data_IF_493313249323
#
_entry.id   IF_493313249323
#
_cell.length_a   1.000
_cell.length_b   1.000
_cell.length_c   1.000
_cell.angle_alpha   90.00
_cell.angle_beta   90.00
_cell.angle_gamma   90.00
#
_symmetry.space_group_name_H-M   'P 1'
#
loop_
_entity.id
_entity.type
_entity.pdbx_description
1 polymer ?
#
# COMPACT_ATOMS: atom_id res chain seq x y z
N UNK A 1 -1.60 17.01 1.90
CA UNK A 1 -2.12 16.17 3.09
C UNK A 1 -2.25 14.68 2.46
N UNK A 2 -1.91 13.74 2.65
CA UNK A 2 -2.26 12.30 1.50
C UNK A 2 -4.52 12.18 2.48
N UNK A 3 -4.81 11.62 1.55
CA UNK A 3 -6.14 11.32 1.19
C UNK A 3 -6.55 10.08 2.65
N UNK A 4 -5.55 9.32 2.38
CA UNK A 4 -6.06 8.40 3.80
C UNK A 4 -5.94 8.68 5.38
N UNK A 5 -5.47 10.17 5.71
CA UNK A 5 -5.59 10.47 6.74
C UNK A 5 -6.75 10.97 7.41
N UNK A 6 -7.71 11.53 6.59
CA UNK A 6 -9.25 12.06 6.63
C UNK A 6 -10.07 10.13 6.94
N UNK A 7 -9.28 9.10 6.98
CA UNK A 7 -10.07 7.61 6.89
C UNK A 7 -9.86 7.24 8.33
N UNK A 8 -9.01 7.48 8.74
CA UNK A 8 -8.31 7.38 10.50
C UNK A 8 -9.72 6.75 11.53
N UNK A 9 -10.91 7.14 11.44
CA UNK A 9 -12.26 7.01 11.77
C UNK A 9 -13.04 5.84 10.97
N UNK A 10 -12.91 5.23 9.94
CA UNK A 10 -13.65 4.63 9.52
C UNK A 10 -12.66 2.90 8.99
N UNK A 11 -12.71 2.02 10.49
CA UNK A 11 -12.02 0.79 10.99
C UNK A 11 -12.58 -0.13 10.24
N UNK A 12 -14.07 -0.26 9.40
CA UNK A 12 -14.53 -1.41 9.15
C UNK A 12 -14.31 -2.29 7.66
N UNK A 13 -13.36 -1.17 7.33
CA UNK A 13 -13.14 -1.28 5.57
C UNK A 13 -11.58 -1.58 5.12
N UNK A 14 -11.02 -3.17 5.19
CA UNK A 14 -10.09 -3.20 4.63
C UNK A 14 -9.86 -1.94 3.01
N UNK A 15 -8.78 -1.39 3.07
CA UNK A 15 -8.97 -0.50 1.50
C UNK A 15 -7.23 -1.03 0.98
N UNK A 16 -7.45 -1.20 -0.16
CA UNK A 16 -5.60 -1.19 -1.09
C UNK A 16 -5.73 -0.68 -2.07
N UNK A 17 -4.82 0.08 -2.39
CA UNK A 17 -4.54 1.17 -3.21
C UNK A 17 -2.94 1.19 -4.01
N UNK A 18 -3.26 1.84 -5.21
CA UNK A 18 -1.97 2.17 -5.67
C UNK A 18 -1.74 3.34 -6.41
N UNK A 19 -1.11 3.98 -7.47
CA UNK A 19 -0.91 4.91 -8.49
C UNK A 19 0.10 6.02 -7.89
N UNK A 20 0.42 5.98 -6.24
CA UNK A 20 0.84 6.98 -5.60
C UNK A 20 2.44 6.66 -5.30
N UNK A 21 3.05 6.49 -5.86
CA UNK A 21 4.68 5.67 -5.99
C UNK A 21 5.62 6.43 -5.11
N UNK A 22 5.23 7.68 -4.83
CA UNK A 22 5.69 8.19 -4.02
C UNK A 22 5.94 8.04 -1.84
N UNK A 23 4.65 7.44 -1.61
CA UNK A 23 4.25 6.64 -0.93
C UNK A 23 4.94 5.45 -0.11
N UNK A 24 5.74 4.79 -1.37
CA UNK A 24 6.56 3.43 -1.17
C UNK A 24 5.99 2.53 -0.28
N UNK A 25 4.56 2.30 -0.89
CA UNK A 25 3.81 1.45 -0.46
C UNK A 25 3.56 1.22 1.44
N UNK A 26 3.81 2.74 1.70
CA UNK A 26 3.42 3.24 3.28
C UNK A 26 2.21 3.88 3.56
N UNK A 27 1.57 3.63 4.66
CA UNK A 27 -0.15 4.43 5.00
C UNK A 27 0.48 4.03 6.09
N UNK A 28 0.53 5.06 7.41
CA UNK A 28 -0.06 5.12 9.07
C UNK A 28 -1.13 4.88 9.49
N UNK A 29 -2.14 4.58 8.39
CA UNK A 29 -3.49 4.17 8.79
C UNK A 29 -4.01 2.66 8.71
N UNK A 30 -4.24 2.32 9.91
CA UNK A 30 -4.81 0.38 9.78
C UNK A 30 -5.62 0.56 8.76
N UNK A 31 -5.97 -0.35 8.71
CA UNK A 31 -6.77 -1.15 7.16
C UNK A 31 -6.52 -0.64 5.65
N UNK A 32 -5.53 0.27 5.97
CA UNK A 32 -5.04 1.30 4.58
C UNK A 32 -3.65 0.54 3.98
N UNK A 33 -3.64 -0.03 2.92
CA UNK A 33 -2.50 -0.54 2.54
C UNK A 33 -2.60 0.10 1.71
N UNK A 34 -1.01 0.84 1.34
CA UNK A 34 -0.37 1.06 -0.20
C UNK A 34 0.14 -0.40 -0.95
N UNK A 35 -0.11 -0.10 -1.84
CA UNK A 35 0.49 -1.75 -2.82
C UNK A 35 1.27 -0.84 -3.89
N UNK A 36 1.37 0.10 -4.11
CA UNK A 36 3.03 0.73 -5.31
C UNK A 36 4.00 1.41 -5.00
N UNK A 37 4.78 0.63 -4.25
CA UNK A 37 6.39 0.86 -4.61
C UNK A 37 6.99 1.28 -5.17
N UNK A 38 6.89 1.54 -6.31
CA UNK A 38 7.35 1.75 -7.58
C UNK A 38 8.15 1.02 -8.73
N UNK A 39 7.31 0.07 -8.85
CA UNK A 39 8.30 -1.02 -9.68
C UNK A 39 9.24 -0.55 -10.41
N UNK A 40 8.25 0.44 -11.38
CA UNK A 40 8.96 0.88 -13.10
C UNK A 40 9.50 2.06 -12.24
N UNK A 41 10.19 2.67 -11.27
CA UNK A 41 11.11 3.41 -10.61
C UNK A 41 12.75 2.77 -10.30
N UNK A 42 12.52 1.31 -10.49
CA UNK A 42 13.71 0.53 -9.87
C UNK A 42 13.74 0.11 -8.48
N UNK A 43 12.28 0.31 -7.77
CA UNK A 43 12.33 -0.23 -6.49
C UNK A 43 11.49 -1.87 -6.38
N UNK A 44 10.24 -1.66 -6.17
CA UNK A 44 9.41 -3.20 -6.34
C UNK A 44 8.23 -3.45 -6.94
N UNK A 45 7.63 -4.27 -7.21
CA UNK A 45 6.47 -4.57 -7.34
C UNK A 45 5.61 -5.78 -5.88
N UNK A 46 4.43 -5.25 -5.61
CA UNK A 46 4.31 -5.57 -4.64
C UNK A 46 2.90 -5.86 -4.32
N UNK A 47 2.65 -7.40 -3.37
CA UNK A 47 1.35 -7.80 -3.29
C UNK A 47 1.33 -8.11 -1.91
N UNK A 48 -0.44 -8.16 -1.55
CA UNK A 48 -0.38 -8.48 -0.41
C UNK A 48 -1.51 -10.11 -0.04
N UNK A 49 -1.69 -10.66 0.27
CA UNK A 49 -2.52 -11.82 0.57
C UNK A 49 -3.08 -11.79 1.76
N UNK A 50 -4.48 -11.64 1.13
CA UNK A 50 -6.20 -11.42 2.34
C UNK A 50 -5.88 -12.74 3.63
N UNK A 51 -5.68 -13.65 2.88
CA UNK A 51 -5.57 -15.01 3.64
C UNK A 51 -4.50 -14.80 4.71
N UNK A 52 -3.55 -14.36 4.45
CA UNK A 52 -2.32 -15.09 5.75
C UNK A 52 -1.97 -13.44 5.99
N UNK A 53 -2.90 -12.36 5.45
CA UNK A 53 -2.20 -11.04 5.74
C UNK A 53 -0.57 -10.56 5.22
N UNK A 54 -0.13 -11.05 4.14
CA UNK A 54 1.97 -11.79 4.37
C UNK A 54 1.69 -10.67 2.78
N UNK A 55 2.87 -9.55 3.00
CA UNK A 55 2.78 -8.87 1.92
C UNK A 55 4.07 -9.34 1.60
N UNK A 56 4.23 -9.16 -0.05
CA UNK A 56 5.60 -9.82 -0.82
C UNK A 56 5.81 -9.16 -1.68
N UNK A 57 7.34 -8.60 -2.18
CA UNK A 57 7.65 -8.01 -3.00
C UNK A 57 8.58 -8.72 -4.06
N UNK A 58 8.73 -8.20 -5.19
CA UNK A 58 9.74 -8.87 -5.95
C UNK A 58 10.62 -7.42 -6.37
N UNK A 59 11.82 -7.52 -6.79
CA UNK A 59 12.56 -6.33 -7.32
C UNK A 59 11.94 -6.11 -8.62
N UNK A 60 11.86 -4.62 -9.06
CA UNK A 60 11.36 -4.25 -10.42
C UNK A 60 12.79 -4.07 -11.44
N UNK A 61 12.69 -4.25 -12.58
CA UNK A 61 13.63 -4.23 -13.68
C UNK A 61 14.07 -2.71 -13.81
#
# INVERSE_FOLDING_TARGET
MPWYEFWRNRLDTELFFGHWAALNGYSPVANIHALDTGCVWGNALTAYCIETQQRYSVAGV
#
